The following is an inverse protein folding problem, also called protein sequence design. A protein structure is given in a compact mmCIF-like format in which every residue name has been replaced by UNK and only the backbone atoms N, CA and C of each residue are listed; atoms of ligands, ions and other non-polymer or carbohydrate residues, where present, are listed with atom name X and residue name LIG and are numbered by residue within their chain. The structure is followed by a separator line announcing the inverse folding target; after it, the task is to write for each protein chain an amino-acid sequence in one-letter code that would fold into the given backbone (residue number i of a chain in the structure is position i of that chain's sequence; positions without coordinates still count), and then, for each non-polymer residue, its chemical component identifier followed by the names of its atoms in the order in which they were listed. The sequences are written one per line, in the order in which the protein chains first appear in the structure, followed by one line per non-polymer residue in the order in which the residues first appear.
data_IF_418625881327
#
_entry.id   IF_418625881327
#
_cell.length_a   1.000
_cell.length_b   1.000
_cell.length_c   1.000
_cell.angle_alpha   90.00
_cell.angle_beta   90.00
_cell.angle_gamma   90.00
#
_symmetry.space_group_name_H-M   'P 1'
#
loop_
_entity.id
_entity.type
_entity.pdbx_description
1 polymer ?
#
# COMPACT_ATOMS: atom_id res chain seq x y z
N UNK A 1 -15.67 -7.58 26.95
CA UNK A 1 -15.35 -8.77 27.51
C UNK A 1 -14.29 -9.15 26.37
N UNK A 2 -12.97 -9.32 25.89
CA UNK A 2 -12.61 -10.12 25.17
C UNK A 2 -13.40 -11.71 24.80
N UNK A 3 -13.60 -11.91 23.66
CA UNK A 3 -13.91 -12.90 23.30
C UNK A 3 -12.61 -13.84 22.28
N UNK A 4 -11.87 -14.71 23.51
CA UNK A 4 -10.72 -15.09 23.15
C UNK A 4 -11.28 -16.75 22.19
N UNK A 5 -12.14 -16.72 22.33
CA UNK A 5 -12.66 -18.54 22.08
C UNK A 5 -13.44 -18.05 19.59
N UNK A 6 -13.70 -17.05 19.74
CA UNK A 6 -13.65 -16.81 18.07
C UNK A 6 -12.97 -15.64 17.49
N UNK A 7 -11.48 -16.15 17.46
CA UNK A 7 -10.44 -15.15 16.81
C UNK A 7 -11.04 -15.26 15.27
N UNK A 8 -11.42 -14.33 14.46
CA UNK A 8 -11.75 -14.38 12.72
C UNK A 8 -10.17 -14.95 12.15
N UNK A 9 -10.50 -15.90 11.45
CA UNK A 9 -9.25 -16.30 10.69
C UNK A 9 -8.79 -15.50 9.97
N UNK A 10 -7.32 -14.93 10.16
CA UNK A 10 -6.50 -14.44 8.75
C UNK A 10 -6.46 -15.28 7.50
N UNK A 11 -7.35 -14.72 6.32
CA UNK A 11 -6.47 -15.38 5.30
C UNK A 11 -6.07 -14.44 4.38
N UNK A 12 -4.82 -15.19 3.47
CA UNK A 12 -4.51 -14.18 2.14
C UNK A 12 -5.24 -14.75 1.38
N UNK A 13 -4.89 -14.54 0.25
CA UNK A 13 -5.18 -14.64 -1.41
C UNK A 13 -4.11 -15.71 -1.81
N UNK A 14 -4.38 -17.15 -2.34
CA UNK A 14 -3.19 -17.92 -2.64
C UNK A 14 -2.98 -17.43 -3.92
N UNK A 15 -1.50 -17.56 -4.08
CA UNK A 15 -0.68 -17.07 -5.22
C UNK A 15 -0.46 -15.45 -5.08
N UNK A 16 -0.91 -14.77 -3.92
CA UNK A 16 -0.68 -13.62 -3.91
C UNK A 16 -1.66 -12.09 -4.48
N UNK A 17 -1.45 -11.04 -4.26
CA UNK A 17 -2.59 -10.46 -4.29
C UNK A 17 -2.72 -9.97 -6.06
N UNK A 18 -1.80 -10.25 -6.77
CA UNK A 18 -1.61 -10.37 -8.44
C UNK A 18 -3.05 -11.11 -8.49
N UNK A 19 -3.18 -12.48 -8.52
CA UNK A 19 -4.14 -13.28 -8.88
C UNK A 19 -5.48 -12.75 -8.31
N UNK A 20 -5.48 -11.81 -7.37
CA UNK A 20 -6.97 -11.10 -7.05
C UNK A 20 -7.46 -9.91 -8.43
N UNK A 21 -6.00 -9.65 -8.76
CA UNK A 21 -6.33 -7.82 -9.38
C UNK A 21 -6.12 -8.20 -10.61
N UNK A 22 -5.33 -9.49 -11.28
CA UNK A 22 -6.05 -10.11 -12.45
C UNK A 22 -6.90 -10.65 -12.91
N UNK A 23 -8.36 -11.58 -11.86
CA UNK A 23 -8.88 -11.92 -11.88
C UNK A 23 -10.08 -10.52 -11.97
N UNK A 24 -9.59 -9.64 -11.25
CA UNK A 24 -11.06 -8.63 -11.29
C UNK A 24 -10.61 -7.73 -13.00
N UNK A 25 -9.31 -7.68 -13.23
CA UNK A 25 -9.34 -6.90 -14.36
C UNK A 25 -10.29 -7.70 -15.49
N UNK A 26 -9.82 -8.99 -15.46
CA UNK A 26 -10.67 -9.97 -16.58
C UNK A 26 -12.26 -9.79 -16.40
N UNK A 27 -12.68 -9.84 -15.45
CA UNK A 27 -14.12 -9.89 -14.68
C UNK A 27 -14.65 -8.28 -15.34
N UNK A 28 -13.82 -7.35 -15.38
CA UNK A 28 -14.34 -5.93 -15.78
C UNK A 28 -13.92 -5.74 -17.35
N UNK A 29 -13.29 -6.56 -17.55
CA UNK A 29 -13.10 -6.35 -19.32
C UNK A 29 -14.36 -7.09 -19.87
N UNK A 30 -15.08 -8.03 -19.39
CA UNK A 30 -16.00 -8.55 -19.81
C UNK A 30 -17.25 -7.57 -20.67
N UNK A 31 -17.15 -6.37 -19.63
CA UNK A 31 -17.85 -5.35 -19.92
C UNK A 31 -17.30 -3.75 -20.69
N UNK A 32 -17.47 -4.13 -22.14
CA UNK A 32 -16.76 -3.34 -22.83
C UNK A 32 -16.74 -1.96 -22.87
N UNK A 33 -17.88 -1.51 -22.14
CA UNK A 33 -18.16 -0.37 -21.46
C UNK A 33 -17.05 0.32 -20.47
N UNK A 34 -15.86 -0.97 -19.89
CA UNK A 34 -14.92 -0.57 -19.27
C UNK A 34 -13.60 -0.30 -20.07
N UNK A 35 -13.09 1.01 -19.53
CA UNK A 35 -11.66 1.33 -20.35
C UNK A 35 -10.73 1.67 -19.13
N UNK A 36 -9.77 0.50 -19.60
CA UNK A 36 -8.01 1.11 -18.65
C UNK A 36 -7.11 1.74 -19.39
N UNK A 37 -6.54 2.71 -18.53
CA UNK A 37 -5.67 3.47 -18.77
C UNK A 37 -4.46 3.73 -18.47
N UNK A 38 -3.57 2.59 -18.54
CA UNK A 38 -2.07 2.68 -18.18
C UNK A 38 -1.16 3.46 -18.20
N UNK A 39 -0.03 4.09 -17.74
CA UNK A 39 1.11 4.70 -17.69
C UNK A 39 0.39 6.43 -17.94
N UNK A 40 -0.73 6.97 -17.45
CA UNK A 40 -2.09 7.51 -17.42
C UNK A 40 -1.76 8.57 -16.09
N UNK A 41 -0.82 9.26 -16.17
CA UNK A 41 -0.36 10.10 -14.80
C UNK A 41 -1.54 11.67 -14.91
N UNK A 42 -2.39 11.66 -14.30
CA UNK A 42 -3.57 12.64 -13.87
C UNK A 42 -3.02 14.22 -12.95
N UNK A 43 -2.85 14.82 -13.58
CA UNK A 43 -2.31 16.31 -13.51
C UNK A 43 -3.22 17.27 -12.55
N UNK A 44 -4.27 17.33 -12.91
CA UNK A 44 -5.16 18.29 -12.69
C UNK A 44 -7.04 17.45 -13.19
N UNK A 45 -7.93 18.50 -12.30
CA UNK A 45 -9.07 18.15 -12.22
C UNK A 45 -9.41 19.41 -12.44
N UNK A 46 -10.66 19.95 -13.92
CA UNK A 46 -11.03 21.12 -13.66
C UNK A 46 -13.29 20.57 -14.03
N UNK A 47 -13.73 21.83 -13.17
CA UNK A 47 -15.15 21.74 -13.28
C UNK A 47 -15.52 22.51 -14.80
N UNK A 48 -16.69 21.72 -15.90
CA UNK A 48 -16.91 22.71 -16.86
C UNK A 48 -18.43 22.18 -17.00
N UNK A 49 -19.37 23.30 -16.46
CA UNK A 49 -20.43 23.12 -16.19
C UNK A 49 -21.53 22.10 -15.27
N UNK A 50 -21.70 21.05 -15.93
CA UNK A 50 -22.36 19.79 -15.20
C UNK A 50 -21.77 18.83 -15.27
N UNK A 51 -20.22 18.50 -16.45
CA UNK A 51 -19.49 17.74 -16.20
C UNK A 51 -17.41 17.42 -15.61
N UNK A 52 -16.73 17.16 -15.32
CA UNK A 52 -15.44 16.97 -14.94
C UNK A 52 -14.66 16.61 -16.00
N UNK A 53 -13.21 17.87 -16.08
CA UNK A 53 -12.23 17.82 -17.01
C UNK A 53 -11.23 16.78 -15.97
N UNK A 54 -10.90 15.41 -16.11
CA UNK A 54 -9.46 15.36 -15.81
C UNK A 54 -8.53 15.17 -17.24
N UNK A 55 -7.27 16.50 -16.32
CA UNK A 55 -6.43 16.16 -17.26
C UNK A 55 -4.73 15.46 -17.07
N UNK A 56 -4.22 14.45 -18.36
CA UNK A 56 -2.97 14.08 -17.79
C UNK A 56 -1.74 14.86 -18.11
N UNK A 57 -0.46 14.53 -17.64
CA UNK A 57 0.17 14.87 -17.75
C UNK A 57 0.71 15.38 -19.41
N UNK A 58 0.29 14.25 -20.31
CA UNK A 58 0.14 15.04 -21.79
C UNK A 58 -0.41 16.21 -22.56
N UNK A 59 -0.96 16.84 -21.84
CA UNK A 59 -2.40 17.73 -21.27
C UNK A 59 -3.31 17.13 -22.01
N UNK A 60 -3.87 16.26 -22.28
CA UNK A 60 -4.57 15.01 -22.61
C UNK A 60 -6.17 15.25 -22.06
N UNK A 61 -7.26 15.96 -22.48
CA UNK A 61 -8.50 16.27 -21.82
C UNK A 61 -9.61 14.88 -22.30
N UNK A 62 -10.14 14.27 -20.46
CA UNK A 62 -11.30 13.34 -20.40
C UNK A 62 -12.42 13.89 -19.86
N UNK A 63 -13.65 14.00 -19.88
CA UNK A 63 -14.55 14.18 -19.60
C UNK A 63 -15.83 13.49 -18.97
N UNK A 64 -16.38 13.86 -17.55
CA UNK A 64 -16.83 12.70 -17.24
C UNK A 64 -17.58 13.40 -15.97
N UNK A 65 -18.93 12.59 -15.73
CA UNK A 65 -19.98 12.92 -15.04
C UNK A 65 -19.71 12.86 -13.49
N UNK A 66 -18.52 11.67 -12.82
CA UNK A 66 -18.27 11.41 -11.50
C UNK A 66 -17.14 11.17 -11.72
N UNK A 67 -16.10 11.38 -10.89
CA UNK A 67 -14.77 11.04 -9.93
C UNK A 67 -14.72 10.53 -9.29
N UNK A 68 -14.07 9.34 -8.98
CA UNK A 68 -13.63 9.06 -7.99
C UNK A 68 -11.99 9.17 -7.55
N UNK A 69 -11.42 9.10 -6.65
CA UNK A 69 -9.97 9.46 -6.13
C UNK A 69 -9.42 8.63 -5.55
N UNK A 70 -8.92 7.04 -5.91
CA UNK A 70 -8.75 6.33 -5.03
C UNK A 70 -6.97 6.06 -5.05
N UNK A 71 -6.31 7.16 -4.81
CA UNK A 71 -4.96 7.86 -4.78
C UNK A 71 -4.56 8.26 -3.29
N UNK A 72 -3.29 7.99 -2.46
CA UNK A 72 -3.08 8.93 -1.50
C UNK A 72 -3.51 10.50 -1.21
N UNK A 73 -4.37 10.93 -0.07
CA UNK A 73 -4.77 12.38 0.17
C UNK A 73 -3.71 13.28 -0.77
N UNK A 74 -2.59 12.98 -0.81
CA UNK A 74 -1.79 14.35 -0.46
C UNK A 74 -1.36 14.38 -1.98
N UNK A 75 -1.70 12.83 -2.95
CA UNK A 75 -1.62 13.08 -4.59
C UNK A 75 -2.78 13.94 -5.01
N UNK A 76 -4.18 13.22 -4.25
CA UNK A 76 -5.77 13.45 -4.41
C UNK A 76 -5.83 15.18 -4.44
N UNK A 77 -4.60 15.91 -3.07
CA UNK A 77 -4.63 17.58 -2.97
C UNK A 77 -4.12 17.91 -3.74
N UNK A 78 -3.21 17.59 -4.42
CA UNK A 78 -2.90 18.48 -5.62
C UNK A 78 -3.24 18.10 -6.97
N UNK A 79 -4.03 17.19 -7.41
CA UNK A 79 -5.02 17.00 -8.22
C UNK A 79 -5.93 17.97 -8.70
N UNK A 80 -7.17 18.03 -7.24
CA UNK A 80 -8.02 19.19 -7.00
C UNK A 80 -7.93 20.27 -6.48
N UNK A 81 -6.67 20.78 -6.61
CA UNK A 81 -6.36 21.93 -5.92
C UNK A 81 -7.28 23.30 -6.41
N UNK A 82 -6.70 22.98 -8.05
CA UNK A 82 -7.61 23.76 -8.69
C UNK A 82 -9.36 23.78 -8.96
N UNK A 83 -9.87 22.63 -8.00
CA UNK A 83 -11.51 22.58 -8.84
C UNK A 83 -11.82 22.47 -7.38
N UNK A 84 -11.14 22.22 -6.07
CA UNK A 84 -11.97 22.97 -4.60
C UNK A 84 -10.79 22.54 -3.73
N UNK A 85 -10.95 23.83 -3.48
CA UNK A 85 -9.44 24.23 -2.76
C UNK A 85 -9.53 24.28 -1.34
N UNK A 86 -10.74 24.33 -0.78
CA UNK A 86 -11.18 23.97 0.59
C UNK A 86 -11.22 21.90 0.89
N UNK A 87 -11.33 21.39 0.14
CA UNK A 87 -11.17 19.79 -0.03
C UNK A 87 -9.62 19.70 0.15
N UNK A 88 -8.92 20.42 -0.64
CA UNK A 88 -7.54 19.88 -1.06
C UNK A 88 -7.19 20.62 0.03
N UNK A 89 -7.26 21.61 0.82
CA UNK A 89 -6.86 21.89 2.63
C UNK A 89 -6.93 20.83 3.33
N UNK A 90 -8.07 20.40 3.37
CA UNK A 90 -8.65 18.85 4.54
C UNK A 90 -7.62 17.91 3.78
N UNK A 91 -7.75 17.57 2.64
CA UNK A 91 -6.26 16.33 2.24
C UNK A 91 -5.23 16.56 3.01
N UNK A 92 -4.75 18.18 2.71
CA UNK A 92 -3.26 17.81 3.24
C UNK A 92 -2.91 17.86 4.65
N UNK A 93 -4.30 17.68 5.43
CA UNK A 93 -4.06 17.34 7.06
C UNK A 93 -3.57 16.20 6.81
N UNK A 94 -4.05 15.07 6.17
CA UNK A 94 -3.50 13.83 5.79
C UNK A 94 -1.33 13.72 5.96
N UNK A 95 -1.09 13.59 7.16
CA UNK A 95 0.78 13.39 6.76
C UNK A 95 1.01 11.73 6.28
N UNK A 96 2.07 12.29 5.31
CA UNK A 96 2.83 10.64 4.93
C UNK A 96 4.20 11.01 4.96
N UNK A 97 4.71 9.65 5.92
CA UNK A 97 6.31 10.03 6.35
C UNK A 97 7.03 8.91 5.53
N UNK A 98 7.93 9.11 5.00
CA UNK A 98 8.42 7.92 3.71
C UNK A 98 8.81 6.88 5.10
N UNK A 99 9.17 5.38 4.91
CA UNK A 99 9.13 4.59 5.13
C UNK A 99 10.48 3.60 4.29
N UNK A 100 11.13 3.48 4.64
CA UNK A 100 12.45 2.55 4.63
C UNK A 100 12.16 0.95 4.66
N UNK A 101 11.72 0.16 3.56
CA UNK A 101 11.13 -1.05 3.48
C UNK A 101 12.18 -2.14 3.28
N UNK A 102 13.10 -2.95 3.68
CA UNK A 102 14.46 -3.90 3.54
C UNK A 102 13.42 -5.01 2.91
N UNK A 103 13.80 -5.89 1.91
CA UNK A 103 13.01 -7.25 1.85
C UNK A 103 15.32 -7.96 1.46
N UNK A 104 15.13 -8.73 3.22
CA UNK A 104 15.96 -9.50 2.97
C UNK A 104 16.19 -10.76 4.15
N UNK A 105 17.23 -11.61 4.42
CA UNK A 105 17.04 -12.94 5.15
C UNK A 105 17.89 -12.74 6.19
N UNK A 106 18.04 -11.64 6.38
CA UNK A 106 19.28 -11.61 8.43
C UNK A 106 17.80 -11.89 9.46
N UNK A 107 17.99 -12.97 9.96
CA UNK A 107 17.81 -13.19 10.89
C UNK A 107 17.98 -12.74 12.45
N UNK A 108 18.77 -11.77 12.10
CA UNK A 108 19.22 -10.91 13.78
C UNK A 108 18.37 -9.83 14.16
N UNK A 109 17.74 -9.70 13.10
CA UNK A 109 16.42 -8.66 13.56
C UNK A 109 15.11 -8.92 13.85
N UNK A 110 15.04 -10.69 13.64
CA UNK A 110 13.82 -11.46 14.34
C UNK A 110 14.19 -12.05 16.17
N UNK A 111 13.31 -12.07 16.52
CA UNK A 111 13.35 -12.72 18.47
C UNK A 111 14.37 -13.81 18.52
N UNK A 112 15.37 -13.70 19.38
CA UNK A 112 16.26 -15.00 19.30
C UNK A 112 16.07 -15.87 19.20
N UNK A 113 14.82 -16.25 20.49
CA UNK A 113 14.53 -17.08 20.48
C UNK A 113 12.94 -17.92 19.58
N UNK A 114 13.39 -18.59 18.27
CA UNK A 114 12.69 -19.00 17.42
C UNK A 114 10.90 -19.06 17.39
N UNK A 115 11.27 -19.59 18.93
CA UNK A 115 9.27 -20.02 19.20
C UNK A 115 8.09 -18.90 19.62
N UNK A 116 8.66 -17.93 19.92
CA UNK A 116 8.18 -16.25 20.05
C UNK A 116 8.32 -15.74 18.02
N UNK A 117 8.27 -16.31 17.13
CA UNK A 117 8.43 -15.68 16.04
C UNK A 117 6.86 -15.67 15.53
N UNK A 118 6.59 -14.22 15.17
CA UNK A 118 5.11 -14.16 14.55
C UNK A 118 5.50 -13.56 13.35
N UNK A 119 4.18 -13.35 12.75
CA UNK A 119 3.95 -12.90 11.05
C UNK A 119 4.40 -11.66 11.21
N UNK A 120 4.15 -11.00 12.29
CA UNK A 120 5.03 -9.33 12.56
C UNK A 120 5.63 -9.39 14.24
N UNK A 121 7.09 -9.10 13.73
CA UNK A 121 7.93 -8.73 15.36
C UNK A 121 8.25 -7.67 15.53
N UNK A 122 7.47 -6.78 16.18
CA UNK A 122 7.90 -5.31 17.06
C UNK A 122 9.31 -5.26 17.55
N UNK A 123 10.23 -4.17 16.89
CA UNK A 123 11.66 -4.49 18.03
C UNK A 123 11.59 -2.93 18.34
N UNK A 124 11.98 -2.71 19.23
CA UNK A 124 12.50 -1.01 19.81
C UNK A 124 14.01 -1.22 20.38
N UNK A 125 14.52 0.07 20.41
CA UNK A 125 15.59 0.70 20.83
C UNK A 125 15.25 1.89 21.66
N UNK A 126 15.12 1.51 22.89
CA UNK A 126 14.59 2.52 23.67
C UNK A 126 15.90 3.65 24.15
N UNK A 127 17.24 3.59 23.95
CA UNK A 127 17.83 4.28 24.34
C UNK A 127 18.21 5.74 22.79
N UNK A 128 17.77 5.02 21.72
CA UNK A 128 17.58 5.53 20.50
C UNK A 128 15.93 5.95 20.32
N UNK A 129 15.25 5.72 20.95
CA UNK A 129 13.57 6.02 20.49
C UNK A 129 13.32 5.35 19.16
N UNK A 130 14.24 4.74 18.31
CA UNK A 130 13.54 3.55 16.87
C UNK A 130 13.36 2.59 17.45
N UNK A 131 11.88 2.50 17.07
CA UNK A 131 11.35 1.36 16.71
C UNK A 131 10.99 0.66 15.11
N UNK A 132 10.81 -0.59 14.90
CA UNK A 132 10.98 -1.18 13.84
C UNK A 132 10.05 -2.12 13.66
N UNK A 133 9.20 -2.71 12.57
CA UNK A 133 8.40 -3.59 12.41
C UNK A 133 9.23 -4.91 11.44
N UNK A 134 9.55 -6.00 11.55
CA UNK A 134 9.68 -7.29 10.73
C UNK A 134 8.59 -8.16 10.75
N UNK A 135 8.56 -8.17 8.87
CA UNK A 135 7.79 -9.53 8.83
C UNK A 135 8.05 -10.59 8.34
N UNK A 136 7.47 -11.57 9.06
CA UNK A 136 8.16 -12.75 8.36
C UNK A 136 7.04 -13.14 6.83
N UNK A 137 7.76 -13.20 5.94
CA UNK A 137 6.87 -13.29 5.04
C UNK A 137 6.36 -14.99 4.60
N UNK A 138 7.10 -15.89 5.09
CA UNK A 138 7.02 -17.17 5.23
C UNK A 138 5.69 -17.34 5.43
N UNK A 139 5.33 -16.75 6.90
CA UNK A 139 4.76 -17.25 7.49
C UNK A 139 2.98 -16.58 7.56
N UNK A 140 3.44 -14.94 6.88
CA UNK A 140 2.49 -13.79 6.39
C UNK A 140 1.76 -14.56 5.59
N UNK A 141 2.34 -14.85 4.56
CA UNK A 141 1.44 -15.03 3.05
C UNK A 141 1.84 -16.59 2.54
N UNK A 142 1.93 -17.55 3.91
CA UNK A 142 1.82 -18.94 3.99
C UNK A 142 2.91 -19.41 2.51
N UNK A 143 4.21 -18.92 2.42
CA UNK A 143 4.88 -19.61 1.23
C UNK A 143 6.08 -20.40 1.63
N UNK A 144 5.39 -21.58 0.67
CA UNK A 144 6.07 -22.90 0.59
C UNK A 144 7.84 -22.84 -0.13
N UNK A 145 8.54 -22.21 0.92
CA UNK A 145 9.97 -21.73 0.66
C UNK A 145 11.00 -22.32 1.89
N UNK A 146 12.07 -23.26 1.65
CA UNK A 146 12.54 -22.98 2.90
C UNK A 146 13.28 -22.09 3.60
N UNK A 147 14.13 -21.18 2.23
CA UNK A 147 14.39 -20.16 2.83
C UNK A 147 13.65 -18.87 3.81
N UNK A 148 13.92 -18.61 4.86
CA UNK A 148 13.18 -17.19 5.86
C UNK A 148 13.40 -15.82 4.77
N UNK A 149 12.19 -15.43 4.65
CA UNK A 149 12.11 -14.25 3.95
C UNK A 149 11.24 -12.86 4.80
N UNK A 150 11.98 -12.09 4.68
CA UNK A 150 11.74 -10.90 6.34
C UNK A 150 11.60 -9.82 5.11
N UNK A 151 10.17 -8.49 5.55
CA UNK A 151 10.72 -7.13 5.42
C UNK A 151 10.44 -6.55 6.60
N UNK A 152 11.51 -5.58 6.84
CA UNK A 152 11.68 -4.86 7.83
C UNK A 152 11.26 -3.17 7.21
N UNK A 153 10.57 -2.34 8.43
CA UNK A 153 10.47 -1.32 7.73
C UNK A 153 11.17 -0.54 9.04
N UNK A 154 11.82 0.96 8.38
CA UNK A 154 12.42 1.66 9.35
C UNK A 154 13.51 0.84 10.32
N UNK A 155 13.96 0.22 9.78
CA UNK A 155 15.58 -1.31 10.76
C UNK A 155 15.89 -0.32 11.50
N UNK A 156 16.24 -1.18 12.99
CA UNK A 156 17.18 -0.34 13.80
C UNK A 156 18.22 -0.39 13.41
N UNK A 157 19.15 -1.36 12.90
CA UNK A 157 20.14 -1.51 11.98
C UNK A 157 19.52 -2.33 10.86
N UNK A 158 20.62 -2.07 9.76
CA UNK A 158 20.64 -2.50 7.90
C UNK A 158 20.85 -3.64 8.15
N UNK A 159 20.11 -4.59 7.81
CA UNK A 159 19.98 -5.96 7.34
C UNK A 159 21.62 -6.42 6.70
N UNK A 160 21.74 -7.70 7.00
CA UNK A 160 23.36 -7.75 6.68
C UNK A 160 22.72 -8.28 5.11
N UNK A 161 23.15 -8.21 3.73
CA UNK A 161 23.39 -8.52 2.68
C UNK A 161 23.55 -10.58 2.84
N UNK A 162 23.09 -11.22 3.16
CA UNK A 162 23.29 -12.60 2.99
C UNK A 162 23.48 -12.32 1.22
N UNK A 163 24.58 -12.91 0.75
CA UNK A 163 25.08 -13.35 -0.32
C UNK A 163 24.73 -14.88 -0.68
#
# INVERSE_FOLDING_TARGET
MLNFVERPQWRTIKGGSRNYVDSLISYLKENKNNSFKLETEIISIKKNKSKHIVIDKKNKKYEFDYIVLACHADQSSKIIKNFDKNLSDLLNKFRYQNNLAYLHFDQSLMPKNKLIWSSWNYSTNSQKQISCITYWMNKLQNLDIDKNIFVTLNPIQIPKENK
#
